data_IF_514935063179
#
_entry.id   IF_514935063179
#
_cell.length_a   1.000
_cell.length_b   1.000
_cell.length_c   1.000
_cell.angle_alpha   90.00
_cell.angle_beta   90.00
_cell.angle_gamma   90.00
#
_symmetry.space_group_name_H-M   'P 1'
#
loop_
_entity.id
_entity.type
_entity.pdbx_description
1 polymer ?
#
# COMPACT_ATOMS: atom_id res chain seq x y z
N UNK A 1 8.33 -11.22 -13.41
CA UNK A 1 8.86 -10.12 -13.23
C UNK A 1 10.24 -9.55 -13.33
N UNK A 2 10.67 -8.72 -13.92
CA UNK A 2 12.16 -8.42 -13.67
C UNK A 2 12.56 -7.38 -12.91
N UNK A 3 12.81 -7.48 -12.52
CA UNK A 3 13.25 -6.16 -11.16
C UNK A 3 14.69 -5.63 -11.83
N UNK A 4 15.23 -6.07 -12.76
CA UNK A 4 16.49 -5.50 -13.53
C UNK A 4 15.97 -4.51 -14.85
N UNK A 5 14.41 -5.12 -15.37
CA UNK A 5 14.13 -4.46 -16.24
C UNK A 5 13.56 -2.89 -16.04
N UNK A 6 13.02 -3.04 -14.09
CA UNK A 6 12.71 -2.07 -14.24
C UNK A 6 13.36 -0.90 -12.97
N UNK A 7 14.55 -0.99 -12.84
CA UNK A 7 15.84 -0.63 -12.53
C UNK A 7 16.11 0.23 -13.83
N UNK A 8 16.20 -0.19 -14.68
CA UNK A 8 16.77 0.23 -16.20
C UNK A 8 16.35 1.43 -16.74
N UNK A 9 14.51 0.56 -16.55
CA UNK A 9 13.50 1.92 -16.96
C UNK A 9 13.56 3.06 -16.31
N UNK A 10 13.58 3.02 -14.77
CA UNK A 10 13.65 3.95 -13.85
C UNK A 10 14.74 5.33 -13.94
N UNK A 11 16.27 4.06 -13.85
CA UNK A 11 17.10 5.30 -15.17
C UNK A 11 16.71 5.70 -15.63
N UNK A 12 16.22 5.15 -16.75
CA UNK A 12 15.65 5.97 -18.28
C UNK A 12 14.99 7.12 -18.29
N UNK A 13 13.65 6.87 -17.07
CA UNK A 13 12.07 7.48 -16.92
C UNK A 13 11.87 7.46 -15.57
N UNK A 14 13.18 8.35 -15.07
CA UNK A 14 12.86 8.39 -13.31
C UNK A 14 11.35 9.49 -13.12
N UNK A 15 11.31 9.96 -13.87
CA UNK A 15 9.47 10.74 -13.81
C UNK A 15 8.34 9.98 -13.93
N UNK A 16 8.26 8.70 -14.93
CA UNK A 16 7.37 8.01 -15.17
C UNK A 16 7.13 6.28 -14.21
N UNK A 17 8.50 6.13 -14.14
CA UNK A 17 8.76 4.38 -13.58
C UNK A 17 9.60 4.99 -12.07
N UNK A 18 8.60 4.95 -10.94
CA UNK A 18 8.90 5.52 -9.66
C UNK A 18 9.13 4.34 -8.71
N UNK A 19 9.18 3.77 -9.18
CA UNK A 19 9.20 2.00 -8.52
C UNK A 19 9.05 1.00 -8.70
N UNK A 20 8.96 -0.05 -7.89
CA UNK A 20 8.49 -1.27 -8.12
C UNK A 20 7.73 -2.56 -7.13
N UNK A 21 7.07 -3.32 -7.72
CA UNK A 21 5.98 -3.65 -6.96
C UNK A 21 5.65 -5.34 -7.30
N UNK A 22 5.20 -6.32 -6.68
CA UNK A 22 5.27 -7.77 -6.95
C UNK A 22 3.99 -8.05 -6.62
N UNK A 23 3.16 -7.90 -7.65
CA UNK A 23 1.32 -7.55 -7.49
C UNK A 23 0.87 -9.39 -8.31
N UNK A 24 0.67 -10.21 -7.10
CA UNK A 24 0.12 -11.55 -8.21
C UNK A 24 -0.93 -11.88 -6.98
N UNK A 25 -1.52 -12.97 -7.33
CA UNK A 25 -2.40 -13.80 -6.48
C UNK A 25 -0.94 -14.13 -5.19
N UNK A 26 -1.32 -13.89 -3.78
CA UNK A 26 0.10 -13.63 -3.10
C UNK A 26 0.32 -15.19 -2.22
N UNK A 27 -0.91 -16.04 -2.51
CA UNK A 27 -0.99 -17.05 -1.67
C UNK A 27 -0.12 -18.10 -2.67
N UNK A 28 -0.34 -17.93 -4.11
CA UNK A 28 0.61 -19.03 -5.26
C UNK A 28 1.83 -18.27 -5.62
N UNK A 29 2.36 -17.60 -4.75
CA UNK A 29 3.45 -17.04 -5.03
C UNK A 29 4.74 -17.41 -4.51
N UNK A 30 6.07 -16.91 -5.18
CA UNK A 30 7.07 -17.29 -4.11
C UNK A 30 7.34 -15.58 -3.37
N UNK A 31 7.67 -15.44 -2.28
CA UNK A 31 8.29 -14.88 -1.24
C UNK A 31 8.47 -13.34 -2.10
N UNK A 32 8.33 -12.29 -1.36
CA UNK A 32 8.89 -11.15 -2.16
C UNK A 32 10.62 -11.21 -1.83
N UNK A 33 11.06 -11.55 -0.86
CA UNK A 33 12.56 -12.02 -0.57
C UNK A 33 12.97 -13.19 -2.08
N UNK A 34 12.37 -14.60 -1.93
CA UNK A 34 12.62 -14.65 -3.56
C UNK A 34 13.03 -13.89 -4.92
N UNK A 35 12.05 -13.23 -5.25
CA UNK A 35 12.21 -12.14 -6.34
C UNK A 35 12.95 -11.18 -5.81
N UNK A 36 13.17 -10.49 -5.01
CA UNK A 36 14.23 -9.69 -4.80
C UNK A 36 16.29 -9.98 -4.60
N UNK A 37 16.00 -11.20 -3.65
CA UNK A 37 17.75 -11.64 -3.61
C UNK A 37 18.32 -11.47 -5.03
N UNK A 38 17.80 -11.32 -6.01
CA UNK A 38 18.70 -10.92 -7.00
C UNK A 38 19.23 -9.29 -6.88
N UNK A 39 18.36 -8.56 -6.15
CA UNK A 39 18.34 -7.30 -5.84
C UNK A 39 20.02 -6.83 -4.69
N UNK A 40 19.42 -7.92 -3.76
CA UNK A 40 20.49 -7.81 -2.59
C UNK A 40 21.70 -8.34 -3.48
N UNK A 41 22.27 -8.91 -3.94
CA UNK A 41 23.27 -8.96 -4.57
C UNK A 41 23.99 -8.06 -5.19
N UNK A 42 22.92 -7.17 -5.97
CA UNK A 42 23.64 -5.93 -6.70
C UNK A 42 23.72 -4.85 -6.27
N UNK A 43 22.90 -4.60 -4.74
CA UNK A 43 23.25 -3.77 -3.70
C UNK A 43 24.83 -3.69 -3.36
N UNK A 44 25.37 -5.23 -3.10
CA UNK A 44 26.53 -4.80 -3.09
C UNK A 44 27.25 -4.41 -3.99
N UNK A 45 27.12 -4.33 -5.39
CA UNK A 45 28.05 -3.76 -6.25
C UNK A 45 27.86 -2.06 -6.71
N UNK A 46 27.08 -1.85 -5.76
CA UNK A 46 27.13 -0.18 -6.21
C UNK A 46 26.09 0.36 -6.99
N UNK A 47 24.57 -0.84 -7.51
CA UNK A 47 23.74 -0.43 -8.18
C UNK A 47 22.79 0.56 -7.43
N UNK A 48 22.67 2.17 -8.08
CA UNK A 48 21.58 2.68 -7.21
C UNK A 48 20.18 2.01 -7.04
N UNK A 49 19.30 1.96 -6.21
CA UNK A 49 18.19 1.09 -5.89
C UNK A 49 17.11 2.20 -6.43
N UNK A 50 16.07 0.98 -6.44
CA UNK A 50 14.96 1.60 -6.93
C UNK A 50 13.72 1.83 -5.75
N UNK A 51 12.54 2.47 -5.46
CA UNK A 51 11.98 2.73 -4.50
C UNK A 51 10.81 1.39 -4.59
N UNK A 52 10.55 0.70 -3.28
CA UNK A 52 9.71 -0.45 -3.27
C UNK A 52 8.32 -0.21 -2.86
N UNK A 53 7.45 -0.63 -3.53
CA UNK A 53 5.75 -0.14 -2.98
C UNK A 53 5.24 -1.63 -3.05
N UNK A 54 5.52 -2.78 -2.19
CA UNK A 54 5.10 -3.63 -2.30
C UNK A 54 3.75 -4.23 -1.85
N UNK A 55 2.87 -4.83 -2.35
CA UNK A 55 1.85 -5.49 -2.50
C UNK A 55 1.92 -6.74 -1.66
N UNK A 56 1.68 -6.79 0.08
CA UNK A 56 1.91 -7.75 0.46
C UNK A 56 0.55 -7.81 1.71
N UNK A 57 0.68 -9.34 2.47
CA UNK A 57 -0.40 -9.43 3.36
C UNK A 57 -1.72 -9.34 3.17
N UNK A 58 -2.12 -9.57 1.53
CA UNK A 58 -3.24 -9.37 1.24
C UNK A 58 -3.81 -10.61 1.49
N UNK A 59 -3.94 -11.35 2.87
CA UNK A 59 -4.26 -12.91 2.90
C UNK A 59 -5.08 -12.95 4.05
N UNK A 60 -6.25 -14.02 4.08
CA UNK A 60 -6.46 -14.33 5.92
C UNK A 60 -5.90 -15.75 5.99
N UNK A 61 -5.43 -16.11 5.25
CA UNK A 61 -4.55 -17.53 6.01
C UNK A 61 -3.78 -17.41 7.45
N UNK A 62 -3.83 -18.60 7.74
CA UNK A 62 -2.96 -18.75 9.05
C UNK A 62 -1.66 -18.54 9.05
N UNK A 63 -0.86 -17.96 10.05
CA UNK A 63 0.58 -17.28 10.37
C UNK A 63 1.53 -18.33 9.63
N UNK A 64 1.32 -19.71 10.21
CA UNK A 64 2.14 -20.91 10.10
C UNK A 64 1.68 -21.92 8.66
N UNK A 65 0.56 -21.41 8.19
CA UNK A 65 0.22 -21.89 6.75
C UNK A 65 1.35 -21.72 5.39
N UNK A 66 1.25 -22.87 5.07
CA UNK A 66 2.62 -22.80 4.02
C UNK A 66 1.47 -22.47 2.73
N UNK A 67 1.39 -21.69 2.16
CA UNK A 67 0.57 -20.84 1.65
C UNK A 67 1.52 -21.21 -0.41
N UNK A 68 2.71 -20.90 -0.36
CA UNK A 68 3.69 -21.15 -1.69
C UNK A 68 3.26 -22.89 -2.54
N UNK A 69 3.01 -22.62 -3.66
CA UNK A 69 2.91 -23.33 -4.58
C UNK A 69 4.47 -24.23 -4.40
N UNK A 70 5.16 -23.46 -4.24
CA UNK A 70 6.61 -23.96 -4.65
C UNK A 70 7.03 -24.57 -3.78
N UNK A 71 7.90 -25.45 -4.25
CA UNK A 71 8.83 -26.72 -3.81
C UNK A 71 10.25 -26.04 -3.49
N UNK A 72 10.70 -25.12 -3.96
CA UNK A 72 12.05 -24.58 -3.59
C UNK A 72 12.01 -23.22 -2.68
N UNK A 73 10.38 -22.65 -2.34
CA UNK A 73 10.25 -21.82 -2.30
C UNK A 73 8.98 -21.91 -1.11
N UNK A 74 9.01 -22.64 -0.11
CA UNK A 74 7.91 -22.84 0.82
C UNK A 74 7.53 -22.38 2.16
N UNK A 75 6.68 -21.01 1.81
CA UNK A 75 6.23 -19.95 2.80
C UNK A 75 5.28 -19.68 2.77
N UNK A 76 5.14 -18.99 4.23
CA UNK A 76 3.52 -17.95 4.37
C UNK A 76 3.41 -17.16 3.88
N UNK A 77 2.38 -16.71 3.26
CA UNK A 77 2.03 -15.68 2.56
C UNK A 77 2.57 -14.28 3.90
N UNK A 78 2.17 -15.00 4.78
CA UNK A 78 2.65 -13.26 6.08
C UNK A 78 3.95 -13.15 6.03
N UNK A 79 4.99 -14.31 5.69
CA UNK A 79 6.25 -14.28 6.11
C UNK A 79 6.49 -12.59 5.16
N UNK A 80 6.23 -12.12 4.11
CA UNK A 80 6.45 -10.95 3.13
C UNK A 80 6.06 -9.93 4.04
N UNK A 81 4.94 -9.65 4.88
CA UNK A 81 4.96 -8.76 5.93
C UNK A 81 5.87 -8.42 6.35
N UNK A 82 7.21 -9.17 7.19
CA UNK A 82 8.04 -9.35 8.06
C UNK A 82 9.50 -8.66 6.46
N UNK A 83 9.35 -9.07 5.70
CA UNK A 83 10.35 -9.16 4.26
C UNK A 83 10.31 -7.79 3.53
N UNK A 84 9.13 -6.85 3.66
CA UNK A 84 8.64 -6.13 3.09
C UNK A 84 9.46 -4.67 4.16
N UNK A 85 9.10 -4.96 5.60
CA UNK A 85 9.35 -4.33 6.39
C UNK A 85 11.07 -4.07 6.76
N UNK A 86 11.65 -5.27 6.14
CA UNK A 86 13.27 -5.41 6.41
C UNK A 86 13.90 -4.66 4.61
N UNK A 87 12.67 -5.12 3.63
CA UNK A 87 13.08 -4.33 2.36
C UNK A 87 13.15 -2.97 2.56
N UNK A 88 13.07 -2.14 3.53
CA UNK A 88 12.02 -0.66 3.52
C UNK A 88 11.30 -0.21 1.96
N UNK A 89 10.49 -1.04 2.17
CA UNK A 89 9.53 -0.61 1.57
C UNK A 89 8.77 0.85 1.80
N UNK A 90 8.34 1.71 0.59
CA UNK A 90 8.10 2.90 1.08
C UNK A 90 6.91 2.91 0.92
N UNK A 91 5.79 2.43 0.59
CA UNK A 91 4.30 1.55 1.15
C UNK A 91 3.98 0.04 0.91
N UNK A 92 2.94 0.21 1.53
CA UNK A 92 2.16 -1.64 1.58
C UNK A 92 1.18 -1.97 1.08
N UNK A 93 1.42 -2.30 -0.09
CA UNK A 93 -0.27 -2.45 -0.47
C UNK A 93 -1.22 -3.58 0.17
N UNK A 94 -2.46 -3.30 0.52
CA UNK A 94 -3.12 -3.92 1.21
C UNK A 94 -2.69 -4.28 2.67
N UNK A 95 -1.93 -4.88 2.75
CA UNK A 95 -1.27 -5.20 4.38
C UNK A 95 -2.29 -5.58 5.18
N UNK A 96 -3.44 -6.61 5.06
CA UNK A 96 -4.26 -6.98 5.90
C UNK A 96 -3.42 -7.97 6.90
N UNK A 97 -2.62 -8.87 6.91
CA UNK A 97 -2.18 -9.79 7.62
C UNK A 97 -1.23 -8.87 8.41
N UNK A 98 -0.72 -7.87 8.84
CA UNK A 98 -0.29 -7.01 9.67
C UNK A 98 -1.25 -6.89 11.12
N UNK A 99 -2.54 -6.99 10.34
CA UNK A 99 -3.23 -7.15 12.04
C UNK A 99 -2.72 -8.12 13.30
N UNK A 100 -2.52 -9.46 12.97
CA UNK A 100 -1.64 -10.75 13.07
C UNK A 100 -0.47 -10.33 13.98
N UNK A 101 0.05 -9.16 13.25
CA UNK A 101 1.77 -9.11 13.67
C UNK A 101 1.89 -7.45 14.64
N UNK A 102 1.48 -7.67 16.18
CA UNK A 102 1.35 -5.96 16.42
C UNK A 102 2.47 -5.28 16.77
N UNK A 103 4.26 -6.36 16.37
CA UNK A 103 5.78 -6.10 16.01
C UNK A 103 5.76 -5.02 15.06
N UNK A 104 5.12 -5.38 13.64
CA UNK A 104 5.07 -4.95 12.62
C UNK A 104 4.20 -3.57 12.53
N UNK A 105 3.42 -3.63 13.05
CA UNK A 105 2.11 -2.54 13.09
C UNK A 105 3.32 -1.47 13.53
N UNK A 106 3.83 -1.59 14.50
CA UNK A 106 4.49 -0.78 15.14
C UNK A 106 5.21 -0.26 14.67
N UNK A 107 6.14 -1.00 13.43
CA UNK A 107 7.43 -0.46 12.55
C UNK A 107 7.15 0.47 11.68
N UNK A 108 5.71 -0.19 11.05
CA UNK A 108 4.84 1.22 10.00
C UNK A 108 4.56 2.30 10.63
N UNK A 109 4.59 2.66 12.00
CA UNK A 109 4.07 3.63 12.69
C UNK A 109 5.44 4.32 12.74
N UNK A 110 6.07 3.80 13.41
CA UNK A 110 7.36 4.25 13.52
C UNK A 110 8.04 4.75 11.98
N UNK A 111 8.41 4.16 10.97
CA UNK A 111 9.09 4.48 9.94
C UNK A 111 8.01 5.26 9.16
N UNK A 112 6.88 5.49 9.78
CA UNK A 112 6.07 6.56 8.77
C UNK A 112 5.50 5.42 7.48
N UNK A 113 5.73 4.25 7.12
CA UNK A 113 5.43 3.61 6.02
C UNK A 113 3.48 3.68 5.46
N UNK A 114 2.77 4.06 4.83
CA UNK A 114 1.90 3.83 4.98
C UNK A 114 1.35 2.67 4.03
N UNK A 115 -0.22 2.38 4.48
CA UNK A 115 -0.70 0.98 4.14
C UNK A 115 -1.65 1.39 2.98
N UNK A 116 -1.78 0.93 1.70
CA UNK A 116 -3.03 1.46 0.91
C UNK A 116 -3.95 0.53 1.02
N UNK A 117 -4.97 0.98 1.24
CA UNK A 117 -6.45 0.48 2.00
C UNK A 117 -7.54 -0.02 0.68
N UNK A 118 -7.78 -0.92 -0.16
CA UNK A 118 -8.66 -1.00 -0.96
C UNK A 118 -10.28 -1.59 -0.40
N UNK A 119 -10.54 -0.84 0.35
CA UNK A 119 -11.82 -1.38 0.82
C UNK A 119 -13.06 -2.30 0.15
N UNK A 120 -12.80 -1.94 -1.22
CA UNK A 120 -14.08 -2.47 -2.09
C UNK A 120 -13.24 -3.84 -2.84
N UNK A 121 -12.12 -3.71 -3.26
CA UNK A 121 -11.60 -4.89 -3.60
C UNK A 121 -11.56 -5.73 -2.07
N UNK A 122 -11.35 -5.74 -1.33
CA UNK A 122 -11.10 -6.93 0.03
C UNK A 122 -12.75 -7.12 0.11
N UNK A 123 -13.76 -6.29 0.05
CA UNK A 123 -15.22 -7.00 0.26
C UNK A 123 -15.35 -8.06 -1.49
N UNK A 124 -14.70 -7.46 -2.36
CA UNK A 124 -15.47 -7.92 -3.66
C UNK A 124 -14.69 -9.71 -3.33
N UNK A 125 -13.42 -9.54 -3.41
CA UNK A 125 -12.73 -10.83 -3.01
C UNK A 125 -13.29 -11.44 -1.80
N UNK A 126 -14.02 -10.96 -1.30
CA UNK A 126 -14.45 -11.74 -0.10
C UNK A 126 -13.73 -12.03 1.18
N UNK A 127 -12.65 -11.46 1.72
CA UNK A 127 -12.09 -11.23 2.67
C UNK A 127 -12.59 -10.52 3.84
N UNK A 128 -12.75 -9.38 3.18
CA UNK A 128 -13.89 -7.99 4.17
C UNK A 128 -15.33 -7.75 4.00
N UNK A 129 -15.82 -8.99 4.29
CA UNK A 129 -17.16 -9.14 4.09
C UNK A 129 -17.91 -7.87 5.01
N UNK A 130 -17.69 -7.35 5.97
CA UNK A 130 -18.13 -6.37 7.03
C UNK A 130 -17.35 -5.29 6.52
N UNK A 131 -17.11 -4.27 6.07
CA UNK A 131 -16.52 -3.27 6.00
C UNK A 131 -16.17 -2.60 7.61
N UNK A 132 -17.34 -2.33 8.31
CA UNK A 132 -17.55 -1.81 10.16
C UNK A 132 -15.91 -2.83 10.09
N UNK A 133 -15.92 -4.24 10.16
CA UNK A 133 -14.35 -4.67 10.50
C UNK A 133 -13.37 -4.62 10.10
N UNK A 134 -13.34 -3.69 9.34
CA UNK A 134 -11.78 -4.07 8.00
C UNK A 134 -10.80 -3.14 8.68
N UNK A 135 -10.00 -4.19 8.26
CA UNK A 135 -8.48 -3.86 8.99
C UNK A 135 -7.87 -2.44 8.74
N UNK A 136 -8.58 -1.46 7.96
CA UNK A 136 -7.56 -0.63 7.88
C UNK A 136 -7.88 0.64 8.51
N UNK A 137 -9.39 0.32 9.19
CA UNK A 137 -10.26 1.13 10.49
C UNK A 137 -9.33 0.95 11.66
N UNK A 138 -8.55 -0.24 12.01
CA UNK A 138 -7.86 -0.90 13.29
C UNK A 138 -7.10 0.14 13.02
N UNK A 139 -5.93 -0.11 11.89
CA UNK A 139 -4.46 0.55 11.25
C UNK A 139 -4.70 1.83 11.54
N UNK A 140 -5.99 3.02 11.08
CA UNK A 140 -6.21 4.19 11.23
C UNK A 140 -6.24 4.56 12.36
N UNK A 141 -7.29 4.00 13.71
CA UNK A 141 -7.79 4.08 14.51
C UNK A 141 -5.82 4.01 15.90
N UNK A 142 -5.16 3.19 15.02
CA UNK A 142 -4.03 2.94 15.98
C UNK A 142 -2.89 4.24 15.56
N UNK A 143 -3.30 4.91 14.64
CA UNK A 143 -2.25 6.48 14.00
C UNK A 143 -1.28 5.65 13.24
N UNK A 144 -1.29 4.56 13.12
CA UNK A 144 -0.70 3.96 10.98
C UNK A 144 -1.26 5.04 10.34
N UNK A 145 -0.44 5.08 9.16
CA UNK A 145 -0.12 6.43 8.25
C UNK A 145 -1.13 5.45 6.94
N UNK A 146 -2.46 5.43 6.41
CA UNK A 146 -2.91 4.79 6.10
C UNK A 146 -3.27 6.08 4.05
N UNK A 147 -3.48 5.23 3.13
CA UNK A 147 -4.54 6.01 2.44
C UNK A 147 -5.09 4.63 1.36
N UNK A 148 -6.45 5.94 1.32
CA UNK A 148 -7.63 4.97 0.16
C UNK A 148 -7.20 4.52 -1.21
N UNK A 149 -7.27 3.57 -1.46
CA UNK A 149 -7.24 3.03 -3.12
C UNK A 149 -7.96 2.39 -3.50
N UNK A 150 -8.83 2.34 -5.08
CA UNK A 150 -9.75 1.91 -5.36
C UNK A 150 -9.49 0.10 -6.16
N UNK A 151 -7.52 0.02 -6.43
CA UNK A 151 -7.22 -0.86 -6.81
C UNK A 151 -7.77 -1.07 -8.11
N UNK A 152 -8.25 -1.95 -8.51
CA UNK A 152 -8.72 -2.47 -9.61
C UNK A 152 -10.24 -2.32 -10.04
N UNK A 153 -10.53 -0.33 -10.30
CA UNK A 153 -11.94 0.10 -10.60
C UNK A 153 -12.87 -1.17 -11.58
N UNK A 154 -12.21 -0.89 -12.90
CA UNK A 154 -12.39 -1.40 -13.95
C UNK A 154 -12.94 -2.97 -13.78
N UNK A 155 -12.40 -3.75 -13.14
CA UNK A 155 -12.23 -4.96 -13.36
C UNK A 155 -13.29 -5.29 -12.50
N UNK A 156 -13.17 -4.39 -11.41
CA UNK A 156 -14.72 -4.36 -10.12
C UNK A 156 -16.51 -3.78 -10.69
N UNK A 157 -16.38 -3.37 -12.24
CA UNK A 157 -17.16 -2.50 -12.72
C UNK A 157 -17.89 -1.61 -12.16
N UNK A 158 -16.76 -0.86 -11.73
CA UNK A 158 -16.81 0.63 -11.35
C UNK A 158 -15.89 1.69 -11.66
N UNK A 159 -15.92 2.71 -11.79
CA UNK A 159 -14.89 3.78 -12.62
C UNK A 159 -14.83 5.07 -11.52
N UNK A 160 -14.55 4.98 -10.22
CA UNK A 160 -14.38 6.01 -9.28
C UNK A 160 -13.47 5.51 -8.23
N UNK A 161 -12.81 6.72 -7.57
CA UNK A 161 -12.46 6.43 -6.36
C UNK A 161 -13.21 6.95 -5.13
N UNK A 162 -14.77 7.11 -5.48
CA UNK A 162 -15.40 7.81 -4.51
C UNK A 162 -16.28 6.38 -3.38
N UNK A 163 -15.84 5.49 -4.14
CA UNK A 163 -16.72 4.29 -3.61
C UNK A 163 -16.33 3.91 -2.85
N UNK A 164 -14.95 3.56 -2.28
CA UNK A 164 -13.72 3.53 -1.37
C UNK A 164 -13.75 4.97 -0.24
N UNK A 165 -13.99 5.50 -0.80
CA UNK A 165 -13.75 7.06 -0.33
C UNK A 165 -15.53 6.92 0.77
N UNK A 166 -16.68 7.50 0.37
CA UNK A 166 -18.06 6.51 0.92
C UNK A 166 -17.83 5.39 1.54
N UNK A 167 -17.11 4.20 1.19
CA UNK A 167 -17.16 2.98 2.02
C UNK A 167 -16.41 3.53 3.00
N UNK A 168 -15.35 4.24 3.03
CA UNK A 168 -14.62 4.34 4.52
C UNK A 168 -15.16 5.03 5.42
N UNK A 169 -15.79 6.27 5.09
CA UNK A 169 -16.58 7.18 5.10
C UNK A 169 -17.90 6.58 6.12
N UNK A 170 -18.44 5.79 5.70
CA UNK A 170 -19.97 5.15 6.59
C UNK A 170 -19.22 4.56 7.00
N UNK A 171 -18.32 3.36 7.11
CA UNK A 171 -18.29 2.31 7.72
C UNK A 171 -17.25 2.15 8.90
N UNK A 172 -16.59 3.40 8.56
CA UNK A 172 -15.64 3.83 10.13
C UNK A 172 -16.37 4.51 10.80
N UNK A 173 -16.97 5.68 10.14
CA UNK A 173 -17.86 6.90 11.21
C UNK A 173 -16.79 8.03 11.04
N UNK A 174 -16.51 8.38 10.33
CA UNK A 174 -15.33 8.97 9.26
C UNK A 174 -16.02 10.87 10.16
N UNK A 175 -15.27 11.64 10.24
CA UNK A 175 -15.78 12.85 10.23
C UNK A 175 -15.21 13.94 8.83
N UNK A 176 -15.39 14.69 8.72
CA UNK A 176 -14.90 15.82 7.62
C UNK A 176 -13.05 16.11 7.78
N UNK A 177 -12.71 16.06 8.74
CA UNK A 177 -11.07 16.37 9.37
C UNK A 177 -10.42 15.19 8.91
N UNK A 178 -11.24 13.82 8.97
CA UNK A 178 -10.42 12.28 9.02
C UNK A 178 -10.27 12.03 7.44
N UNK A 179 -11.77 12.94 6.46
CA UNK A 179 -11.42 12.66 4.94
C UNK A 179 -10.24 13.62 4.58
N UNK A 180 -10.03 14.97 5.37
CA UNK A 180 -8.93 16.14 5.15
C UNK A 180 -7.55 15.02 5.36
N UNK A 181 -7.70 14.63 6.53
CA UNK A 181 -6.44 13.67 6.25
C UNK A 181 -5.91 12.51 5.55
N UNK A 182 -6.87 11.75 5.18
CA UNK A 182 -6.70 11.18 4.47
C UNK A 182 -6.44 11.27 2.71
N UNK A 183 -6.55 12.50 2.54
CA UNK A 183 -6.51 12.71 1.27
C UNK A 183 -4.68 13.92 1.44
N UNK A 184 -4.71 14.28 2.38
CA UNK A 184 -3.43 14.69 2.74
C UNK A 184 -2.38 13.46 2.64
N UNK A 185 -2.90 12.50 3.13
CA UNK A 185 -1.96 11.33 3.15
C UNK A 185 -1.47 10.51 2.06
N UNK A 186 -2.45 10.54 1.12
CA UNK A 186 -2.24 10.36 -0.24
C UNK A 186 -1.55 11.12 -1.10
N UNK A 187 -1.19 12.46 -0.96
CA UNK A 187 0.21 12.91 -1.78
C UNK A 187 1.37 13.02 -0.52
N UNK A 188 1.08 12.96 0.85
CA UNK A 188 2.03 13.08 1.72
C UNK A 188 3.08 11.96 1.32
N UNK A 189 2.57 10.62 1.43
CA UNK A 189 2.79 9.34 1.12
C UNK A 189 3.30 8.43 -0.40
N UNK A 190 3.17 9.81 -1.45
CA UNK A 190 3.31 9.96 -2.53
C UNK A 190 4.56 9.06 -3.00
N UNK A 191 4.85 9.36 -4.00
CA UNK A 191 6.12 9.03 -5.03
C UNK A 191 6.91 10.23 -5.74
N UNK A 192 6.00 11.48 -4.98
CA UNK A 192 6.76 12.77 -5.81
C UNK A 192 7.68 13.22 -5.33
N UNK A 193 8.26 13.80 -5.69
CA UNK A 193 9.90 14.43 -5.07
C UNK A 193 8.99 15.65 -4.05
N UNK A 194 10.26 15.98 -3.39
CA UNK A 194 9.85 17.40 -1.95
C UNK A 194 9.14 17.99 -2.47
N UNK A 195 9.34 18.75 -3.46
CA UNK A 195 9.37 20.08 -4.26
C UNK A 195 7.80 19.80 -5.43
N UNK A 196 7.49 18.65 -5.79
CA UNK A 196 6.24 18.30 -6.28
C UNK A 196 5.37 18.08 -5.54
N UNK A 197 5.64 17.50 -4.32
CA UNK A 197 4.76 17.50 -2.83
C UNK A 197 4.23 18.81 -2.69
N UNK A 198 5.18 19.36 -2.34
CA UNK A 198 4.66 20.86 -1.59
C UNK A 198 4.11 21.84 -2.17
N UNK A 199 4.72 21.47 -3.87
CA UNK A 199 3.52 22.26 -4.38
C UNK A 199 1.75 21.68 -5.04
N UNK A 200 1.94 20.21 -4.65
CA UNK A 200 0.63 19.34 -4.95
C UNK A 200 -0.29 20.21 -3.83
N UNK A 201 0.11 20.06 -2.89
CA UNK A 201 -0.54 20.11 -1.21
C UNK A 201 -0.81 21.81 -1.40
N UNK A 202 0.35 22.70 -1.38
CA UNK A 202 0.15 24.06 -0.97
C UNK A 202 -0.49 24.67 -2.24
N UNK A 203 -0.14 24.26 -3.20
CA UNK A 203 -0.32 25.41 -4.23
C UNK A 203 -1.95 24.75 -4.76
N UNK A 204 -2.33 23.13 -4.73
CA UNK A 204 -3.33 22.50 -5.53
C UNK A 204 -4.41 22.21 -4.47
N UNK A 205 -3.79 21.35 -3.53
CA UNK A 205 -4.99 20.73 -2.65
C UNK A 205 -5.68 21.33 -1.83
N UNK A 206 -4.59 22.63 -0.62
CA UNK A 206 -5.16 23.31 0.04
C UNK A 206 -6.49 24.27 -0.23
N UNK A 207 -5.66 25.06 -1.87
CA UNK A 207 -6.86 25.94 -1.63
C UNK A 207 -8.24 25.17 -2.84
N UNK A 208 -7.99 24.41 -2.97
CA UNK A 208 -9.11 23.24 -3.84
C UNK A 208 -9.94 23.20 -2.68
N UNK A 209 -9.08 22.30 -1.24
CA UNK A 209 -10.04 22.22 -0.01
C UNK A 209 -10.56 23.39 0.42
N UNK A 210 -10.32 24.58 0.66
CA UNK A 210 -10.65 25.78 1.33
C UNK A 210 -12.48 25.97 0.39
N UNK A 211 -12.21 25.44 -1.15
CA UNK A 211 -13.29 26.14 -1.88
C UNK A 211 -14.23 25.30 -1.43
N UNK A 212 -14.04 23.54 -1.41
CA UNK A 212 -14.93 22.84 -1.56
C UNK A 212 -15.49 23.19 -0.14
N UNK A 213 -14.93 23.24 0.92
CA UNK A 213 -15.41 23.69 2.78
C UNK A 213 -16.58 25.18 2.50
N UNK A 214 -15.95 26.44 1.59
CA UNK A 214 -16.87 27.19 1.21
C UNK A 214 -17.93 27.08 0.82
N UNK A 215 -18.06 25.80 -0.45
CA UNK A 215 -19.13 25.61 -1.49
C UNK A 215 -20.02 24.88 -0.05
N UNK A 216 -19.74 23.95 0.71
CA UNK A 216 -20.39 23.16 1.43
C UNK A 216 -20.99 23.58 3.04
N UNK A 217 -20.17 24.64 3.17
CA UNK A 217 -21.03 25.84 4.15
C UNK A 217 -21.69 26.35 4.21
#
# INVERSE_FOLDING_TARGET
>A
KDLKLSIKLHKQYPRHVIGFDTAYYEEDGYSTLYYLTQHLSQQENGYQTIPLYLHTGETSWPDDLMTSSFEDNPVPTLENTYESILLNSRRIGHGKGFIKKPYLLQKLKERRIAVEICLTSNQILGMEPDLRNHYGQIMYKMGIPIVLSPDDPGTFGYDSHTIDWYSAFMSWGLNLGDLKQLALNSLTYSGMTRDERETAINKKWLPSWDLYIKNTA
#
